data_IF_322793180481
#
_entry.id   IF_322793180481
#
_cell.length_a   1.000
_cell.length_b   1.000
_cell.length_c   1.000
_cell.angle_alpha   90.00
_cell.angle_beta   90.00
_cell.angle_gamma   90.00
#
_symmetry.space_group_name_H-M   'P 1'
#
loop_
_entity.id
_entity.type
_entity.pdbx_description
1 polymer ?
#
# COMPACT_ATOMS: atom_id res chain seq x y z
N UNK A 1 22.29 12.91 0.45
CA UNK A 1 21.67 11.58 -0.27
C UNK A 1 22.16 10.51 0.22
N UNK A 2 21.16 9.84 1.42
CA UNK A 2 21.56 9.11 1.75
C UNK A 2 21.45 7.35 1.17
N UNK A 3 22.66 6.76 1.19
CA UNK A 3 22.76 5.16 0.64
C UNK A 3 21.72 4.13 1.87
N UNK A 4 21.10 4.73 2.11
CA UNK A 4 19.97 3.36 3.07
C UNK A 4 18.58 3.54 2.09
N UNK A 5 18.34 4.76 1.21
CA UNK A 5 17.26 4.89 0.72
C UNK A 5 16.97 3.62 -0.30
N UNK A 6 17.57 2.96 -1.21
CA UNK A 6 18.11 1.83 -2.16
C UNK A 6 17.63 0.27 -1.36
N UNK A 7 18.08 0.14 -0.56
CA UNK A 7 17.94 -0.99 0.63
C UNK A 7 16.58 -1.14 1.51
N UNK A 8 16.25 0.23 1.59
CA UNK A 8 14.85 0.57 2.09
C UNK A 8 13.19 0.53 0.69
N UNK A 9 13.99 0.48 -0.39
CA UNK A 9 13.23 0.37 -1.64
C UNK A 9 12.99 -1.11 -1.89
N UNK A 10 13.86 -1.97 -1.75
CA UNK A 10 14.30 -3.09 -2.16
C UNK A 10 13.92 -4.16 -1.24
N UNK A 11 13.38 -3.72 0.11
CA UNK A 11 12.58 -4.45 0.84
C UNK A 11 10.95 -4.30 1.09
N UNK A 12 11.36 -3.18 0.66
CA UNK A 12 9.40 -2.63 0.53
C UNK A 12 8.87 -3.34 -0.58
N UNK A 13 9.70 -3.25 -1.59
CA UNK A 13 9.24 -4.45 -2.66
C UNK A 13 9.07 -5.85 -3.06
N UNK A 14 9.90 -5.90 -2.09
CA UNK A 14 9.70 -7.70 -1.38
C UNK A 14 8.70 -8.14 -0.78
N UNK A 15 8.39 -6.89 0.57
CA UNK A 15 7.59 -7.14 1.16
C UNK A 15 5.90 -7.04 0.53
N UNK A 16 5.86 -6.20 -0.18
CA UNK A 16 4.70 -6.29 -1.55
C UNK A 16 4.51 -7.54 -2.60
N UNK A 17 5.39 -8.18 -3.10
CA UNK A 17 5.59 -9.14 -4.07
C UNK A 17 5.26 -10.23 -2.79
N UNK A 18 5.72 -10.69 -1.32
CA UNK A 18 5.09 -11.59 -0.23
C UNK A 18 4.09 -11.55 -0.17
N UNK A 19 3.16 -10.55 -0.40
CA UNK A 19 1.91 -10.59 0.27
C UNK A 19 0.96 -11.54 -0.04
N UNK A 20 0.42 -12.40 0.57
CA UNK A 20 -0.61 -13.12 -0.17
C UNK A 20 -2.17 -12.64 0.94
N UNK A 21 -2.13 -11.84 1.61
CA UNK A 21 -3.20 -11.59 1.81
C UNK A 21 -3.50 -9.71 2.44
N UNK A 22 -4.36 -9.16 2.34
CA UNK A 22 -4.57 -8.05 2.22
C UNK A 22 -4.15 -7.12 3.54
N UNK A 23 -3.92 -8.06 4.77
CA UNK A 23 -3.46 -7.26 5.54
C UNK A 23 -1.78 -7.54 5.45
N UNK A 24 -0.96 -8.12 4.71
CA UNK A 24 0.22 -7.90 4.65
C UNK A 24 0.58 -7.09 3.68
N UNK A 25 -0.68 -6.52 2.51
CA UNK A 25 -0.01 -5.66 1.86
C UNK A 25 -0.41 -4.09 2.38
N UNK A 26 -1.48 -3.94 3.22
CA UNK A 26 -1.81 -2.91 3.87
C UNK A 26 -0.28 -2.56 4.72
N UNK A 27 0.45 -3.42 5.38
CA UNK A 27 1.17 -3.52 6.37
C UNK A 27 2.76 -2.47 5.45
N UNK A 28 2.85 -3.64 4.26
CA UNK A 28 3.89 -3.34 3.64
C UNK A 28 3.87 -1.57 2.95
N UNK A 29 2.49 -1.19 2.79
CA UNK A 29 2.24 0.53 2.13
C UNK A 29 2.26 1.29 3.31
N UNK A 30 1.78 1.17 4.34
CA UNK A 30 1.75 1.64 5.72
C UNK A 30 3.58 1.87 5.83
N UNK A 31 4.21 0.90 6.21
CA UNK A 31 5.88 1.18 6.03
C UNK A 31 6.48 2.24 5.33
N UNK A 32 6.23 2.42 3.71
CA UNK A 32 6.44 2.86 2.68
C UNK A 32 6.11 4.49 2.81
N UNK A 33 4.61 4.57 3.32
CA UNK A 33 4.29 5.77 3.28
C UNK A 33 5.00 7.02 3.81
N UNK A 34 5.74 6.82 5.02
CA UNK A 34 6.39 7.62 5.83
C UNK A 34 7.76 7.71 5.61
N UNK A 35 8.20 6.45 4.94
CA UNK A 35 9.84 6.04 4.26
C UNK A 35 9.58 7.34 3.42
N UNK A 36 8.65 7.71 2.61
CA UNK A 36 8.91 8.69 1.39
C UNK A 36 8.33 9.87 1.55
N UNK A 37 7.55 10.52 2.69
CA UNK A 37 6.99 11.54 3.12
C UNK A 37 5.58 11.43 2.08
N UNK A 38 5.04 10.50 1.85
CA UNK A 38 3.63 9.96 0.50
C UNK A 38 2.94 10.15 2.04
N UNK A 39 1.38 11.37 1.61
CA UNK A 39 0.41 11.37 2.44
C UNK A 39 -0.43 10.25 2.51
N UNK A 40 -0.79 10.11 1.03
CA UNK A 40 -1.85 8.79 0.61
C UNK A 40 -1.07 8.11 -0.43
N UNK A 41 -2.29 6.59 -0.49
CA UNK A 41 -1.81 5.82 -1.19
C UNK A 41 -2.95 5.11 -1.78
N UNK A 42 -3.54 4.83 -3.33
CA UNK A 42 -4.58 3.95 -3.40
C UNK A 42 -4.11 2.91 -4.65
N UNK A 43 -4.25 1.95 -3.92
CA UNK A 43 -3.00 0.47 -4.50
C UNK A 43 -4.63 -0.74 -4.66
N UNK A 44 -4.45 -1.50 -5.54
CA UNK A 44 -5.18 -3.07 -6.40
C UNK A 44 -4.70 -4.14 -5.93
N UNK A 45 -5.07 -5.13 -5.73
CA UNK A 45 -4.49 -6.18 -5.36
C UNK A 45 -5.43 -7.35 -5.92
N UNK A 46 -4.99 -8.15 -7.00
CA UNK A 46 -5.66 -9.37 -7.44
C UNK A 46 -4.85 -10.54 -7.21
N UNK A 47 -5.89 -11.41 -6.65
CA UNK A 47 -4.86 -13.04 -6.54
C UNK A 47 -4.65 -13.01 -5.08
N UNK A 48 -5.05 -12.28 -4.44
CA UNK A 48 -4.66 -11.54 -3.19
C UNK A 48 -5.80 -12.71 -1.57
N UNK A 49 -6.67 -13.26 -1.94
CA UNK A 49 -7.45 -13.68 -1.30
C UNK A 49 -7.81 -15.02 -1.81
N UNK A 50 -8.55 -16.29 -1.56
CA UNK A 50 -9.07 -17.48 -1.80
C UNK A 50 -9.85 -17.17 -2.47
N UNK A 51 -10.68 -16.11 -2.38
CA UNK A 51 -12.18 -15.81 -3.98
C UNK A 51 -11.32 -15.11 -4.77
N UNK A 52 -10.77 -15.80 -5.85
CA UNK A 52 -10.01 -14.66 -6.55
C UNK A 52 -11.01 -14.06 -7.68
N UNK A 53 -12.09 -13.84 -6.96
CA UNK A 53 -13.03 -13.27 -8.44
C UNK A 53 -13.42 -11.96 -7.98
N UNK A 54 -12.64 -10.78 -7.05
CA UNK A 54 -12.82 -9.59 -6.75
C UNK A 54 -11.77 -9.18 -6.61
N UNK A 55 -10.87 -7.80 -7.30
CA UNK A 55 -9.81 -7.23 -6.80
C UNK A 55 -10.12 -6.27 -5.68
N UNK A 56 -8.97 -6.16 -4.44
CA UNK A 56 -9.34 -5.60 -3.42
C UNK A 56 -8.40 -4.51 -3.73
N UNK A 57 -9.42 -3.42 -3.78
CA UNK A 57 -8.73 -1.50 -3.51
C UNK A 57 -8.92 -1.39 -2.06
N UNK A 58 -7.70 -0.60 -1.72
CA UNK A 58 -7.52 -0.13 -0.40
C UNK A 58 -6.80 1.18 -0.78
N UNK A 59 -7.77 2.57 0.06
CA UNK A 59 -7.04 3.85 -0.52
C UNK A 59 -7.03 4.19 1.50
N UNK A 60 -5.67 4.76 1.28
CA UNK A 60 -4.89 5.71 2.82
C UNK A 60 -5.33 7.11 2.98
N UNK A 61 -6.89 7.17 1.77
CA UNK A 61 -6.61 8.71 1.75
C UNK A 61 -7.17 8.98 3.41
N UNK A 62 -7.32 10.42 4.07
CA UNK A 62 -7.95 11.03 4.87
C UNK A 62 -9.40 11.30 5.15
N UNK A 63 -10.23 10.99 6.14
CA UNK A 63 -11.73 11.07 5.71
C UNK A 63 -11.99 12.34 5.51
N UNK A 64 -11.76 13.21 5.35
CA UNK A 64 -11.58 14.84 4.60
C UNK A 64 -11.50 14.65 3.33
N UNK A 65 -10.23 14.17 2.71
CA UNK A 65 -10.59 14.33 1.37
C UNK A 65 -11.61 13.54 0.78
N UNK A 66 -12.00 12.00 1.38
CA UNK A 66 -13.27 10.97 0.80
C UNK A 66 -14.60 12.01 1.21
N UNK A 67 -14.56 12.48 2.34
CA UNK A 67 -15.89 13.21 2.20
C UNK A 67 -15.92 14.32 1.35
N UNK A 68 -14.92 15.03 0.82
CA UNK A 68 -14.70 16.14 -0.04
C UNK A 68 -15.33 15.72 -1.43
N UNK A 69 -14.73 14.68 -1.68
CA UNK A 69 -14.76 14.31 -3.55
C UNK A 69 -16.35 12.83 -3.33
N UNK A 70 -16.80 12.78 -1.85
CA UNK A 70 -17.92 11.25 -2.54
C UNK A 70 -19.14 12.61 -3.04
N UNK A 71 -19.06 13.70 -3.49
CA UNK A 71 -20.48 14.16 -4.02
C UNK A 71 -20.69 14.26 -5.79
#
# INVERSE_FOLDING_TARGET
MNENDGGSLARALAEISAATDHQALDRAISSLLPAYAIKSAAYMGTGITRNESEPFLAVTYSSDWVEHYKS
#
